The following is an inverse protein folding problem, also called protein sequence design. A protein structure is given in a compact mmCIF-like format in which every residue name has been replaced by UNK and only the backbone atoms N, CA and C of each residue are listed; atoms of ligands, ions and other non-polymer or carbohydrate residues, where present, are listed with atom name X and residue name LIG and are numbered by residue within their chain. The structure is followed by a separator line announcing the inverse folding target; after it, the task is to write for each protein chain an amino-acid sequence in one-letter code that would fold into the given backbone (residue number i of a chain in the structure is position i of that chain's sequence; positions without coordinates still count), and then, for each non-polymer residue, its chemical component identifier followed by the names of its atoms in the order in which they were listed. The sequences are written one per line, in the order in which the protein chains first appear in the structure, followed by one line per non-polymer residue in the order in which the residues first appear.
data_IF_993308354139
#
_entry.id   IF_993308354139
#
_cell.length_a   1.000
_cell.length_b   1.000
_cell.length_c   1.000
_cell.angle_alpha   90.00
_cell.angle_beta   90.00
_cell.angle_gamma   90.00
#
_symmetry.space_group_name_H-M   'P 1'
#
loop_
_entity.id
_entity.type
_entity.pdbx_description
1 polymer ?
#
# COMPACT_ATOMS: atom_id res chain seq x y z
N UNK A 1 -26.81 -43.52 -57.68
CA UNK A 1 -26.97 -43.15 -56.12
C UNK A 1 -25.94 -42.82 -55.53
N UNK A 2 -25.86 -41.58 -55.31
CA UNK A 2 -24.63 -41.19 -54.22
C UNK A 2 -24.17 -41.48 -53.11
N UNK A 3 -23.88 -42.40 -52.14
CA UNK A 3 -23.50 -42.38 -50.77
C UNK A 3 -22.94 -40.79 -50.22
N UNK A 4 -23.73 -40.23 -49.88
CA UNK A 4 -23.35 -39.42 -48.86
C UNK A 4 -22.43 -39.42 -47.63
N UNK A 5 -20.85 -39.22 -47.82
CA UNK A 5 -20.26 -39.41 -46.75
C UNK A 5 -20.36 -38.01 -45.65
N UNK A 6 -20.48 -38.17 -44.55
CA UNK A 6 -20.95 -36.93 -43.66
C UNK A 6 -19.47 -36.98 -43.08
N UNK A 7 -18.73 -35.93 -43.22
CA UNK A 7 -17.22 -35.48 -42.24
C UNK A 7 -17.62 -34.98 -41.21
N UNK A 8 -17.52 -35.99 -40.40
CA UNK A 8 -17.76 -35.30 -39.15
C UNK A 8 -16.74 -34.87 -38.61
N UNK A 9 -16.79 -33.39 -37.85
CA UNK A 9 -15.87 -32.44 -37.39
C UNK A 9 -15.64 -32.91 -35.83
N UNK A 10 -14.24 -33.00 -35.84
CA UNK A 10 -13.63 -33.37 -34.44
C UNK A 10 -13.00 -32.32 -33.85
N UNK A 11 -14.03 -32.16 -33.07
CA UNK A 11 -13.43 -30.92 -31.90
C UNK A 11 -12.37 -30.96 -31.42
N UNK A 12 -11.48 -30.20 -31.45
CA UNK A 12 -10.28 -30.37 -30.59
C UNK A 12 -10.74 -29.50 -29.12
N UNK A 13 -10.34 -29.89 -27.95
CA UNK A 13 -9.73 -28.51 -26.65
C UNK A 13 -9.64 -27.38 -27.06
N UNK A 14 -9.96 -26.26 -26.62
CA UNK A 14 -8.99 -25.65 -26.42
C UNK A 14 -8.94 -24.87 -24.98
N UNK A 15 -7.73 -25.11 -24.82
CA UNK A 15 -6.88 -25.16 -23.81
C UNK A 15 -6.82 -23.77 -23.13
N UNK A 16 -7.41 -23.03 -22.54
CA UNK A 16 -7.54 -21.51 -22.34
C UNK A 16 -6.23 -21.01 -21.08
N UNK A 17 -5.15 -21.39 -22.05
CA UNK A 17 -4.29 -20.30 -20.77
C UNK A 17 -4.70 -18.87 -20.86
N UNK A 18 -5.13 -18.95 -19.26
CA UNK A 18 -5.02 -17.73 -18.49
C UNK A 18 -4.29 -16.93 -18.67
N UNK A 19 -3.55 -16.15 -19.89
CA UNK A 19 -2.56 -14.64 -19.40
C UNK A 19 -2.99 -13.98 -18.44
N UNK A 20 -2.20 -14.30 -17.25
CA UNK A 20 -2.14 -12.85 -16.19
C UNK A 20 -1.62 -12.14 -16.43
N UNK A 21 -2.49 -11.09 -17.17
CA UNK A 21 -2.09 -9.60 -18.19
C UNK A 21 -1.44 -8.94 -16.16
N UNK A 22 -0.40 -8.70 -16.10
CA UNK A 22 -0.07 -7.74 -14.83
C UNK A 22 -1.53 -6.51 -15.06
N UNK A 23 -2.14 -6.55 -13.73
CA UNK A 23 -3.23 -4.75 -13.87
C UNK A 23 -1.78 -3.49 -13.54
N UNK A 24 -2.33 -2.97 -14.49
CA UNK A 24 -1.25 -1.66 -13.83
C UNK A 24 -1.24 -1.16 -12.92
N UNK A 25 -0.18 -0.65 -11.57
CA UNK A 25 0.00 0.29 -10.34
C UNK A 25 -1.37 1.44 -11.17
N UNK A 26 -2.30 1.65 -9.76
CA UNK A 26 -2.94 3.02 -9.95
C UNK A 26 -1.77 3.91 -9.04
N UNK A 27 -1.85 5.00 -9.67
CA UNK A 27 -1.33 6.22 -9.31
C UNK A 27 -2.42 6.62 -7.85
N UNK A 28 -2.36 6.72 -6.67
CA UNK A 28 -3.19 7.04 -5.92
C UNK A 28 -2.45 8.41 -4.83
N UNK A 29 -3.31 9.36 -4.67
CA UNK A 29 -3.14 9.96 -3.51
C UNK A 29 -2.65 9.32 -2.40
N UNK A 30 -1.37 9.64 -1.78
CA UNK A 30 -0.87 9.18 -0.24
C UNK A 30 -1.45 9.19 0.83
N UNK A 31 -2.51 10.28 0.88
CA UNK A 31 -3.41 11.23 1.84
C UNK A 31 -4.70 9.82 1.64
N UNK A 32 -4.91 9.29 0.44
CA UNK A 32 -6.13 8.43 0.08
C UNK A 32 -5.71 7.14 0.65
N UNK A 33 -4.64 6.65 1.19
CA UNK A 33 -4.64 5.31 1.09
C UNK A 33 -5.04 4.96 2.58
N UNK A 34 -5.39 3.61 3.19
CA UNK A 34 -6.62 2.82 3.77
C UNK A 34 -5.22 1.81 4.38
N UNK A 35 -5.65 1.60 5.69
CA UNK A 35 -4.84 0.33 6.39
C UNK A 35 -4.82 -0.87 5.77
N UNK A 36 -3.82 -1.38 5.21
CA UNK A 36 -3.78 -2.61 4.51
C UNK A 36 -3.39 -2.66 3.19
N UNK A 37 -3.75 -1.18 2.58
CA UNK A 37 -2.90 -1.30 1.02
C UNK A 37 -1.66 -1.42 1.08
N UNK A 38 -1.08 -1.91 -0.41
CA UNK A 38 -0.14 -2.25 -0.86
C UNK A 38 0.07 -0.95 -2.18
N UNK A 39 1.71 -0.98 -2.20
CA UNK A 39 2.06 -0.13 -2.66
C UNK A 39 3.82 -0.40 -2.97
N UNK A 40 4.30 0.43 -4.50
CA UNK A 40 5.36 1.06 -4.55
C UNK A 40 5.99 1.85 -3.99
N UNK A 41 6.91 1.61 -2.94
CA UNK A 41 7.90 2.29 -1.60
C UNK A 41 8.88 3.46 -2.61
N UNK A 42 8.96 3.23 -3.92
CA UNK A 42 9.87 3.54 -4.35
C UNK A 42 9.86 5.35 -4.42
N UNK A 43 8.74 5.90 -4.38
CA UNK A 43 8.48 7.17 -4.36
C UNK A 43 8.84 7.97 -3.04
N UNK A 44 9.11 7.03 -2.03
CA UNK A 44 9.33 7.73 -0.24
C UNK A 44 10.83 7.69 -0.58
N UNK A 45 11.55 6.68 -1.49
CA UNK A 45 12.71 6.84 -1.53
C UNK A 45 13.81 8.39 -1.26
N UNK A 46 14.46 8.83 -0.14
CA UNK A 46 14.87 9.81 -0.47
C UNK A 46 13.96 11.24 -0.45
N UNK A 47 12.41 11.00 -0.32
CA UNK A 47 11.47 12.15 -0.57
C UNK A 47 11.55 12.73 0.65
N UNK A 48 11.25 14.16 0.86
CA UNK A 48 10.99 15.26 1.99
C UNK A 48 9.65 15.23 2.14
N UNK A 49 9.13 14.63 0.81
CA UNK A 49 7.22 15.39 0.35
C UNK A 49 7.19 14.19 -0.56
N UNK A 50 5.85 13.39 -0.14
CA UNK A 50 5.06 12.54 -1.13
C UNK A 50 3.62 12.90 -1.54
N UNK A 51 2.90 13.20 -2.18
CA UNK A 51 1.92 13.78 -3.28
C UNK A 51 1.14 12.15 -3.29
N UNK A 52 1.57 11.12 -4.62
CA UNK A 52 0.90 9.91 -4.74
C UNK A 52 1.81 8.91 -4.32
N UNK A 53 1.80 7.53 -4.44
CA UNK A 53 2.04 6.38 -4.85
C UNK A 53 1.44 5.30 -5.80
N UNK A 54 2.50 4.89 -6.24
CA UNK A 54 1.49 4.07 -7.51
C UNK A 54 1.01 1.95 -6.51
N UNK A 55 -0.63 2.20 -6.43
CA UNK A 55 -0.79 0.81 -5.23
C UNK A 55 -1.27 -0.09 -6.16
N UNK A 56 -0.99 -1.36 -5.51
CA UNK A 56 -1.00 -2.61 -6.19
C UNK A 56 -1.96 -3.93 -5.28
N UNK A 57 -2.24 -4.71 -6.15
CA UNK A 57 -2.59 -5.54 -5.41
C UNK A 57 -1.91 -6.22 -4.64
N UNK A 58 -1.75 -6.41 -2.76
CA UNK A 58 -1.08 -7.22 -2.11
C UNK A 58 -0.74 -8.58 -2.73
N UNK A 59 -0.82 -9.09 -3.43
CA UNK A 59 -0.67 -10.38 -4.00
C UNK A 59 0.20 -10.37 -4.59
N UNK A 60 0.00 -9.13 -5.65
CA UNK A 60 1.77 -9.21 -6.43
C UNK A 60 2.86 -8.49 -5.73
N UNK A 61 3.64 -8.91 -6.78
CA UNK A 61 5.23 -8.04 -5.93
C UNK A 61 4.89 -6.60 -5.74
N UNK A 62 5.50 -6.33 -4.30
CA UNK A 62 5.29 -4.70 -3.99
C UNK A 62 6.63 -4.48 -2.89
N UNK A 63 6.85 -3.67 -2.55
CA UNK A 63 7.80 -2.93 -1.48
C UNK A 63 7.43 -1.96 -0.40
N UNK A 64 5.72 -2.17 -0.06
CA UNK A 64 4.69 -1.23 0.95
C UNK A 64 3.66 -1.50 0.99
N UNK A 65 3.39 -1.08 2.14
CA UNK A 65 2.37 -1.39 3.28
C UNK A 65 2.03 -0.44 4.40
N UNK A 66 0.78 -0.12 4.05
CA UNK A 66 0.29 1.06 5.22
C UNK A 66 -0.75 0.22 6.07
N UNK A 67 0.42 0.46 7.60
CA UNK A 67 0.33 -1.00 8.93
C UNK A 67 -0.37 -0.24 9.95
N UNK A 68 -0.97 1.36 9.94
CA UNK A 68 -1.15 1.98 11.07
C UNK A 68 -1.74 3.57 10.28
N UNK A 69 -3.00 3.91 10.85
CA UNK A 69 -3.42 5.37 10.66
C UNK A 69 -3.45 6.18 12.21
N UNK A 70 -3.31 7.33 12.08
CA UNK A 70 -3.68 8.07 12.88
C UNK A 70 -4.62 9.30 12.97
N UNK A 71 -6.08 9.42 13.70
CA UNK A 71 -6.81 10.76 13.63
C UNK A 71 -6.43 11.54 14.35
N UNK A 72 -5.91 12.50 14.17
CA UNK A 72 -5.60 13.93 15.09
C UNK A 72 -6.50 14.25 15.53
N UNK A 73 -6.74 15.06 16.87
CA UNK A 73 -7.27 15.85 17.48
C UNK A 73 -8.17 16.69 16.72
N UNK A 74 -9.11 17.24 16.68
CA UNK A 74 -9.57 18.58 15.23
C UNK A 74 -9.68 19.68 16.20
N UNK A 75 -8.95 20.45 15.04
CA UNK A 75 -8.79 22.19 15.48
C UNK A 75 -8.90 22.83 14.18
N UNK A 76 -9.03 23.77 14.40
CA UNK A 76 -9.25 24.99 13.55
C UNK A 76 -7.82 25.45 13.01
N UNK A 77 -7.25 25.35 13.40
CA UNK A 77 -5.41 25.47 13.06
C UNK A 77 -4.77 24.74 12.93
N UNK A 78 -4.00 24.28 11.84
CA UNK A 78 -3.29 23.40 12.24
C UNK A 78 -2.58 23.69 13.32
N UNK A 79 -2.00 22.46 13.93
CA UNK A 79 -0.94 22.37 14.96
C UNK A 79 0.66 22.66 14.41
N UNK A 80 1.85 22.76 15.04
CA UNK A 80 3.38 22.89 14.40
C UNK A 80 3.47 21.20 13.91
N UNK A 81 3.52 21.12 12.92
CA UNK A 81 3.70 20.18 11.95
C UNK A 81 4.73 19.15 12.33
N UNK A 82 5.75 19.50 13.05
CA UNK A 82 6.47 18.87 14.60
C UNK A 82 6.05 17.98 15.49
N UNK A 83 4.62 18.86 16.01
CA UNK A 83 4.03 18.22 16.77
C UNK A 83 3.38 17.17 16.32
N UNK A 84 2.61 17.21 15.09
CA UNK A 84 1.59 16.22 14.05
C UNK A 84 2.41 15.13 14.14
N UNK A 85 3.47 15.03 13.42
CA UNK A 85 5.17 14.06 13.10
C UNK A 85 5.38 13.57 14.51
N UNK A 86 5.28 14.23 15.35
CA UNK A 86 6.12 13.56 16.57
C UNK A 86 4.88 12.58 17.06
N UNK A 87 3.68 13.25 17.41
CA UNK A 87 2.75 12.40 17.71
C UNK A 87 2.54 11.00 16.51
N UNK A 88 2.38 10.98 15.57
CA UNK A 88 2.40 10.07 14.37
C UNK A 88 3.67 9.29 14.54
N UNK A 89 4.79 9.66 14.95
CA UNK A 89 5.62 8.87 15.04
C UNK A 89 5.75 7.87 16.19
N UNK A 90 5.41 8.39 17.12
CA UNK A 90 5.37 7.48 18.43
C UNK A 90 4.07 6.69 18.20
N UNK A 91 3.00 6.88 17.73
CA UNK A 91 1.91 6.26 17.18
C UNK A 91 2.18 4.56 16.53
N UNK A 92 3.01 5.15 15.26
CA UNK A 92 3.39 4.42 14.38
C UNK A 92 4.22 3.41 14.64
N UNK A 93 5.41 3.53 15.77
CA UNK A 93 6.75 2.55 16.45
C UNK A 93 5.96 1.54 17.54
N UNK A 94 4.54 2.10 17.76
CA UNK A 94 4.12 1.42 18.67
C UNK A 94 2.77 0.35 17.95
N UNK A 95 2.27 0.46 16.92
CA UNK A 95 1.53 -0.04 16.05
C UNK A 95 2.23 -1.17 15.50
N UNK A 96 3.87 -0.57 15.21
CA UNK A 96 4.58 -1.67 14.10
C UNK A 96 4.86 -2.97 14.59
N UNK A 97 4.77 -3.47 15.94
CA UNK A 97 5.01 -4.41 16.78
C UNK A 97 3.65 -5.47 16.62
N UNK A 98 2.92 -4.56 16.72
CA UNK A 98 1.72 -5.19 16.87
C UNK A 98 1.02 -5.79 15.65
N UNK A 99 1.65 -4.75 13.97
CA UNK A 99 1.28 -5.50 12.59
C UNK A 99 2.43 -6.49 12.35
N UNK A 100 3.96 -6.52 12.65
CA UNK A 100 4.84 -7.39 12.10
C UNK A 100 4.80 -8.34 12.74
N UNK A 101 4.79 -8.12 14.41
CA UNK A 101 4.94 -9.06 15.20
C UNK A 101 6.38 -9.18 16.02
N UNK A 102 7.48 -8.23 15.60
CA UNK A 102 8.38 -8.21 16.46
C UNK A 102 8.45 -7.10 16.57
N UNK A 103 9.27 -6.29 17.62
CA UNK A 103 9.99 -4.97 17.67
C UNK A 103 10.67 -4.11 16.40
N UNK A 104 10.72 -2.83 16.23
CA UNK A 104 11.14 -2.13 15.58
C UNK A 104 12.34 -2.63 15.17
N UNK A 105 13.34 -2.81 16.37
CA UNK A 105 14.87 -2.43 16.24
C UNK A 105 15.36 -4.26 16.08
N UNK A 106 14.10 -5.17 16.31
CA UNK A 106 14.66 -6.52 15.64
C UNK A 106 14.03 -6.75 14.06
N UNK A 107 13.51 -5.84 13.45
CA UNK A 107 13.03 -5.71 12.10
C UNK A 107 14.12 -5.54 11.11
N UNK A 108 13.97 -6.01 10.02
CA UNK A 108 14.94 -5.13 8.99
C UNK A 108 14.10 -4.74 8.02
N UNK A 109 12.59 -4.61 8.15
CA UNK A 109 11.61 -3.55 7.88
C UNK A 109 11.86 -1.82 8.20
N UNK A 110 11.74 -1.13 7.59
CA UNK A 110 11.62 0.20 7.71
C UNK A 110 9.82 0.73 7.74
N UNK A 111 9.95 2.12 8.46
CA UNK A 111 8.70 2.32 8.56
C UNK A 111 8.98 3.90 8.52
N UNK A 112 7.87 4.64 7.57
CA UNK A 112 7.81 6.04 6.77
C UNK A 112 6.27 6.62 7.60
N UNK A 113 6.62 7.71 8.08
CA UNK A 113 5.08 8.55 8.52
C UNK A 113 4.87 9.69 7.48
N UNK A 114 3.75 9.31 7.06
CA UNK A 114 3.10 10.51 6.37
C UNK A 114 2.22 11.31 7.17
N UNK A 115 1.93 12.59 7.41
CA UNK A 115 1.35 13.48 8.12
C UNK A 115 1.07 14.67 7.24
N UNK A 116 -0.40 15.10 8.15
CA UNK A 116 -1.23 16.36 7.17
C UNK A 116 -0.15 17.37 7.09
N UNK A 117 -0.49 18.18 6.12
CA UNK A 117 0.58 19.62 5.67
C UNK A 117 -0.54 20.70 6.46
N UNK A 118 -0.09 21.74 6.69
CA UNK A 118 -0.65 22.86 7.12
C UNK A 118 -1.86 22.98 5.87
N UNK A 119 -1.51 22.86 4.87
CA UNK A 119 -1.93 23.46 3.60
C UNK A 119 -3.54 22.25 3.72
N UNK A 120 -3.35 21.00 3.34
CA UNK A 120 -4.06 19.82 3.51
C UNK A 120 -4.92 20.13 4.79
N UNK A 121 -4.59 20.68 6.11
CA UNK A 121 -5.11 20.37 6.81
C UNK A 121 -6.36 21.94 6.78
N UNK A 122 -5.84 23.09 6.30
CA UNK A 122 -6.56 23.90 6.12
C UNK A 122 -7.53 23.98 5.35
N UNK A 123 -7.24 23.25 3.67
CA UNK A 123 -8.17 23.57 2.80
C UNK A 123 -8.98 22.07 2.31
N UNK A 124 -8.46 20.88 3.23
CA UNK A 124 -8.49 19.66 2.50
C UNK A 124 -9.02 18.82 3.98
N UNK A 125 -9.39 19.42 4.78
CA UNK A 125 -9.91 19.10 6.04
C UNK A 125 -9.04 17.44 6.35
N UNK A 126 -7.69 17.28 5.91
CA UNK A 126 -7.04 16.49 6.39
C UNK A 126 -6.30 16.43 8.23
N UNK A 127 -6.63 15.34 8.56
CA UNK A 127 -6.55 14.82 10.02
C UNK A 127 -5.85 13.93 10.25
N UNK A 128 -5.46 13.41 9.12
CA UNK A 128 -4.54 11.45 9.39
C UNK A 128 -3.04 11.55 9.06
N UNK A 129 -2.78 10.92 10.14
CA UNK A 129 -1.36 10.54 9.74
C UNK A 129 -1.45 9.10 9.25
N UNK A 130 -0.47 8.61 8.50
CA UNK A 130 -0.14 6.95 7.76
C UNK A 130 1.14 6.85 8.38
N UNK A 131 0.60 5.31 8.75
CA UNK A 131 1.96 4.52 8.94
C UNK A 131 2.29 3.63 7.58
N UNK A 132 3.45 3.90 6.99
CA UNK A 132 4.12 3.48 5.97
C UNK A 132 5.19 2.31 6.16
N UNK A 133 4.90 1.07 5.96
CA UNK A 133 5.77 -0.10 6.18
C UNK A 133 6.58 -0.34 4.69
N UNK A 134 8.19 -0.47 4.95
CA UNK A 134 8.51 -0.46 3.35
C UNK A 134 9.80 -1.85 3.64
N UNK A 135 9.93 -2.88 2.91
CA UNK A 135 10.40 -4.32 2.93
C UNK A 135 11.15 -4.27 1.64
N UNK A 136 12.14 -5.16 1.08
CA UNK A 136 12.35 -5.80 0.15
C UNK A 136 11.27 -6.22 -0.70
N UNK A 137 11.43 -6.69 -1.79
CA UNK A 137 9.93 -7.08 -2.38
C UNK A 137 9.44 -8.46 -1.68
N UNK A 138 8.33 -8.10 -1.90
CA UNK A 138 7.31 -9.15 -1.57
C UNK A 138 5.89 -9.36 -2.19
N UNK A 139 4.86 -10.59 -2.28
CA UNK A 139 4.04 -10.95 -2.52
C UNK A 139 3.07 -11.70 -1.25
N UNK A 140 1.87 -10.80 -1.21
CA UNK A 140 0.96 -11.02 0.38
C UNK A 140 1.76 -10.25 1.06
N UNK A 141 0.24 -9.76 2.36
CA UNK A 141 0.61 -8.80 3.27
C UNK A 141 2.24 -9.09 4.39
N UNK A 142 2.41 -8.11 4.55
CA UNK A 142 3.69 -7.41 5.53
C UNK A 142 3.28 -7.95 6.96
N UNK A 143 2.00 -8.39 7.53
CA UNK A 143 1.18 -8.63 8.63
C UNK A 143 1.74 -9.77 8.98
N UNK A 144 2.74 -9.53 9.98
CA UNK A 144 3.26 -10.93 11.13
C UNK A 144 4.27 -11.58 9.91
N UNK A 145 4.38 -10.37 9.12
CA UNK A 145 6.11 -10.92 8.75
C UNK A 145 7.25 -11.47 9.26
N UNK A 146 7.32 -10.81 10.59
CA UNK A 146 8.30 -11.12 11.59
C UNK A 146 9.94 -11.12 11.27
N UNK A 147 10.47 -10.07 10.05
CA UNK A 147 11.89 -9.88 10.27
C UNK A 147 11.57 -8.72 10.20
#
# INVERSE_FOLDING_TARGET
MSRHYRMGRLALPAVALLAIAPLSACSTGVMDLEVGDCFDASALEGADEVSTVDTVDCTEEHTGEVFGSLEHAESETAPALQDLFDEADEHCYYEFQSFVGVPYEESAHEYYVVSPTQESWENADDRTSLCLLVSEPVSGSLENSGT
#
